data_IF_774461199571
#
_entry.id   IF_774461199571
#
_cell.length_a   1.000
_cell.length_b   1.000
_cell.length_c   1.000
_cell.angle_alpha   90.00
_cell.angle_beta   90.00
_cell.angle_gamma   90.00
#
_symmetry.space_group_name_H-M   'P 1'
#
loop_
_entity.id
_entity.type
_entity.pdbx_description
1 polymer ?
#
# COMPACT_ATOMS: atom_id res chain seq x y z
N UNK A 1 -21.78 -34.49 -62.73
CA UNK A 1 -21.89 -35.45 -61.56
C UNK A 1 -20.56 -35.91 -61.05
N UNK A 2 -20.21 -35.27 -59.93
CA UNK A 2 -20.17 -35.58 -58.74
C UNK A 2 -18.94 -36.76 -58.70
N UNK A 3 -18.62 -36.55 -57.03
CA UNK A 3 -18.08 -35.55 -56.28
C UNK A 3 -16.80 -36.23 -55.36
N UNK A 4 -16.10 -34.81 -55.42
CA UNK A 4 -15.40 -34.95 -54.07
C UNK A 4 -14.07 -36.11 -53.71
N UNK A 5 -13.07 -35.96 -53.42
CA UNK A 5 -11.88 -36.62 -52.87
C UNK A 5 -12.10 -36.41 -51.59
N UNK A 6 -11.32 -37.49 -50.61
CA UNK A 6 -11.53 -37.47 -48.95
C UNK A 6 -10.09 -36.84 -49.06
N UNK A 7 -9.67 -35.73 -49.06
CA UNK A 7 -9.32 -34.93 -47.88
C UNK A 7 -8.95 -35.19 -46.51
N UNK A 8 -7.60 -35.30 -46.05
CA UNK A 8 -7.63 -35.53 -44.62
C UNK A 8 -7.64 -33.88 -44.22
N UNK A 9 -8.79 -34.21 -43.10
CA UNK A 9 -8.55 -32.84 -42.57
C UNK A 9 -7.57 -33.09 -41.15
N UNK A 10 -6.57 -32.03 -41.04
CA UNK A 10 -5.91 -31.29 -39.97
C UNK A 10 -6.85 -30.66 -39.20
N UNK A 11 -7.39 -30.70 -38.25
CA UNK A 11 -7.75 -30.10 -36.73
C UNK A 11 -6.72 -29.11 -36.58
N UNK A 12 -6.23 -28.48 -37.02
CA UNK A 12 -5.43 -26.85 -36.16
C UNK A 12 -6.51 -26.17 -35.20
N UNK A 13 -6.21 -26.70 -33.96
CA UNK A 13 -6.93 -25.43 -32.99
C UNK A 13 -6.60 -24.57 -33.36
N UNK A 14 -7.27 -23.70 -33.63
CA UNK A 14 -7.17 -22.20 -33.58
C UNK A 14 -7.66 -21.32 -32.04
N UNK A 15 -6.84 -20.94 -31.55
CA UNK A 15 -7.84 -19.73 -30.54
C UNK A 15 -8.83 -20.39 -29.33
N UNK A 16 -8.17 -20.57 -28.37
CA UNK A 16 -9.03 -20.47 -27.12
C UNK A 16 -7.69 -19.13 -26.63
N UNK A 17 -7.59 -18.26 -26.43
CA UNK A 17 -6.91 -17.44 -25.50
C UNK A 17 -7.18 -18.00 -24.42
N UNK A 18 -5.35 -18.63 -23.80
CA UNK A 18 -5.21 -18.82 -22.49
C UNK A 18 -5.76 -17.68 -21.74
N UNK A 19 -7.13 -17.91 -21.05
CA UNK A 19 -7.21 -17.34 -19.86
C UNK A 19 -6.42 -17.52 -18.80
N UNK A 20 -5.18 -16.28 -18.76
CA UNK A 20 -4.38 -15.82 -17.82
C UNK A 20 -5.06 -16.80 -16.76
N UNK A 21 -4.63 -18.01 -15.95
CA UNK A 21 -4.92 -18.55 -14.66
C UNK A 21 -5.17 -17.19 -13.75
N UNK A 22 -5.69 -17.16 -12.90
CA UNK A 22 -6.01 -16.14 -12.17
C UNK A 22 -4.52 -16.17 -11.48
N UNK A 23 -3.44 -14.81 -11.34
CA UNK A 23 -2.53 -14.65 -10.53
C UNK A 23 -2.78 -14.84 -9.26
N UNK A 24 -2.58 -15.49 -8.90
CA UNK A 24 -2.39 -16.25 -7.05
C UNK A 24 -1.29 -14.92 -7.14
N UNK A 25 -2.27 -13.63 -6.45
CA UNK A 25 -1.94 -12.74 -5.44
C UNK A 25 -1.40 -12.92 -4.46
N UNK A 26 -0.17 -12.85 -4.30
CA UNK A 26 0.48 -13.21 -3.03
C UNK A 26 -0.44 -13.02 -1.73
N UNK A 27 -0.41 -14.06 -0.74
CA UNK A 27 -1.18 -13.85 0.41
C UNK A 27 -1.08 -12.65 0.70
N UNK A 28 -2.31 -11.34 0.64
CA UNK A 28 -1.67 -9.77 1.58
C UNK A 28 -1.16 -10.26 2.70
N UNK A 29 -0.16 -9.57 3.14
CA UNK A 29 0.58 -10.33 4.73
C UNK A 29 -0.29 -9.91 5.79
N UNK A 30 -0.08 -10.71 7.27
CA UNK A 30 -1.11 -10.12 7.64
C UNK A 30 -0.68 -8.86 8.34
N UNK A 31 0.66 -8.34 8.59
CA UNK A 31 0.52 -7.11 8.80
C UNK A 31 0.08 -5.71 8.29
N UNK A 32 -0.43 -6.25 6.73
CA UNK A 32 -0.73 -5.39 5.41
C UNK A 32 -2.34 -5.13 5.91
N UNK A 33 -2.87 -5.99 6.39
CA UNK A 33 -4.14 -6.88 6.53
C UNK A 33 -4.45 -5.75 8.16
N UNK A 34 -3.75 -5.69 8.84
CA UNK A 34 -3.62 -4.84 10.48
C UNK A 34 -3.54 -3.45 10.26
N UNK A 35 -2.89 -3.19 9.10
CA UNK A 35 -2.35 -1.67 8.76
C UNK A 35 -4.09 -1.33 8.73
N UNK A 36 -4.26 -1.95 7.18
CA UNK A 36 -5.47 -1.24 6.65
C UNK A 36 -7.07 -1.67 7.63
N UNK A 37 -7.03 -2.50 8.52
CA UNK A 37 -7.83 -2.54 9.69
C UNK A 37 -7.62 -1.25 10.53
N UNK A 38 -6.41 -0.41 11.15
CA UNK A 38 -6.29 0.52 11.57
C UNK A 38 -6.49 1.67 10.91
N UNK A 39 -6.27 1.84 9.59
CA UNK A 39 -6.28 2.68 8.78
C UNK A 39 -8.08 3.06 8.64
N UNK A 40 -8.72 1.76 8.33
CA UNK A 40 -9.79 2.20 8.23
C UNK A 40 -10.82 2.20 9.55
N UNK A 41 -10.46 2.21 10.44
CA UNK A 41 -11.17 2.82 11.69
C UNK A 41 -10.49 4.41 11.97
N UNK A 42 -9.34 4.52 11.73
CA UNK A 42 -8.69 6.49 11.90
C UNK A 42 -9.83 7.38 10.85
N UNK A 43 -9.61 6.44 9.32
CA UNK A 43 -10.23 7.46 8.51
C UNK A 43 -12.35 7.67 8.46
N UNK A 44 -12.33 7.16 9.18
CA UNK A 44 -13.61 7.15 9.86
C UNK A 44 -13.94 8.43 10.94
N UNK A 45 -12.49 8.39 11.33
CA UNK A 45 -12.60 9.67 12.67
C UNK A 45 -12.30 10.83 12.53
N UNK A 46 -11.58 10.90 11.09
CA UNK A 46 -11.45 12.50 11.09
C UNK A 46 -10.12 12.06 9.74
N UNK A 47 -9.03 13.18 10.35
CA UNK A 47 -7.86 13.28 9.28
C UNK A 47 -7.15 12.17 9.85
N UNK A 48 -6.35 11.47 8.86
CA UNK A 48 -5.42 10.00 9.21
C UNK A 48 -4.42 10.95 8.81
N UNK A 49 -2.62 10.88 9.42
CA UNK A 49 -1.43 11.00 9.48
C UNK A 49 -0.98 10.06 8.97
N UNK A 50 -0.85 9.28 7.81
CA UNK A 50 0.36 8.31 7.45
C UNK A 50 1.59 8.60 6.92
N UNK A 51 2.64 7.91 7.99
CA UNK A 51 4.04 8.58 8.38
C UNK A 51 4.88 6.87 7.29
N UNK A 52 5.38 7.42 6.00
CA UNK A 52 5.93 6.34 5.32
C UNK A 52 7.21 6.60 5.05
N UNK A 53 8.09 5.67 4.54
CA UNK A 53 9.11 5.28 3.94
C UNK A 53 9.37 5.51 2.20
N UNK A 54 9.78 6.95 1.59
CA UNK A 54 9.14 6.70 0.48
C UNK A 54 10.37 5.67 -0.71
N UNK A 55 11.50 5.20 0.15
CA UNK A 55 12.28 4.24 -0.86
C UNK A 55 11.37 2.80 -1.11
N UNK A 56 10.45 2.40 -0.40
CA UNK A 56 9.77 0.96 -0.44
C UNK A 56 9.56 1.08 -1.47
N UNK A 57 9.75 0.12 -2.66
CA UNK A 57 8.75 -0.64 -4.01
C UNK A 57 7.22 -0.63 -3.76
N UNK A 58 6.82 0.22 -5.25
CA UNK A 58 5.73 0.55 -5.16
C UNK A 58 5.10 2.20 -4.63
N UNK A 59 5.79 2.60 -3.99
CA UNK A 59 5.34 4.00 -3.28
C UNK A 59 5.70 5.17 -4.52
N UNK A 60 4.50 5.59 -5.30
CA UNK A 60 4.57 6.17 -5.75
C UNK A 60 4.43 7.60 -5.31
N UNK A 61 5.17 9.10 -5.46
CA UNK A 61 4.85 10.42 -4.61
C UNK A 61 5.51 11.18 -5.97
N UNK A 62 5.50 12.45 -5.47
CA UNK A 62 6.13 13.28 -6.52
C UNK A 62 7.48 13.45 -6.31
N UNK A 63 8.37 13.52 -7.02
CA UNK A 63 9.83 13.93 -7.46
C UNK A 63 10.64 14.00 -6.04
N UNK A 64 10.22 15.36 -5.70
CA UNK A 64 11.12 16.28 -4.99
C UNK A 64 10.96 15.00 -3.38
N UNK A 65 10.07 14.25 -2.75
CA UNK A 65 9.82 13.40 -2.12
C UNK A 65 10.44 12.16 -2.08
N UNK A 66 10.75 11.52 -3.03
CA UNK A 66 11.14 10.01 -3.06
C UNK A 66 12.74 10.50 -2.88
N UNK A 67 12.58 8.84 -2.35
CA UNK A 67 14.17 8.78 -1.50
C UNK A 67 13.90 9.32 0.01
N UNK A 68 13.25 9.74 0.49
CA UNK A 68 13.06 10.45 2.28
C UNK A 68 12.50 9.00 2.95
N UNK A 69 13.61 8.92 4.07
CA UNK A 69 13.28 7.91 5.18
C UNK A 69 11.70 8.14 5.56
N UNK A 70 11.34 9.40 5.54
CA UNK A 70 10.35 10.09 5.73
C UNK A 70 9.38 11.18 5.36
N UNK A 71 8.20 10.94 4.99
CA UNK A 71 7.05 11.59 4.63
C UNK A 71 5.75 11.50 5.37
N UNK A 72 5.24 12.57 5.47
CA UNK A 72 3.52 12.23 5.90
C UNK A 72 2.90 12.91 5.04
N UNK A 73 1.84 12.10 4.86
CA UNK A 73 0.59 12.50 4.19
C UNK A 73 -0.68 12.06 5.14
N UNK A 74 -1.46 13.28 4.45
CA UNK A 74 -2.86 13.26 5.17
C UNK A 74 -4.09 12.77 4.53
N UNK A 75 -5.07 11.93 4.77
CA UNK A 75 -5.97 11.58 4.11
C UNK A 75 -7.04 11.47 5.08
N UNK A 76 -8.27 12.23 4.11
CA UNK A 76 -9.27 12.04 5.11
C UNK A 76 -10.40 12.17 4.09
N UNK A 77 -12.04 11.89 4.70
CA UNK A 77 -12.93 11.99 3.57
C UNK A 77 -13.26 13.25 3.44
N UNK A 78 -13.16 13.97 4.05
CA UNK A 78 -13.46 15.50 4.05
C UNK A 78 -12.91 16.25 2.95
N UNK A 79 -11.78 15.73 2.18
CA UNK A 79 -11.02 16.47 1.35
C UNK A 79 -11.76 15.75 0.01
N UNK A 80 -13.17 15.17 0.01
CA UNK A 80 -13.88 15.02 -1.10
C UNK A 80 -12.55 14.82 -2.67
N UNK A 81 -11.81 13.68 -2.35
CA UNK A 81 -10.60 13.26 -3.36
C UNK A 81 -11.94 11.76 -4.04
N UNK A 82 -11.92 12.50 -5.44
CA UNK A 82 -12.30 11.46 -6.07
C UNK A 82 -11.84 10.24 -6.57
N UNK A 83 -10.85 10.13 -6.89
CA UNK A 83 -9.75 8.80 -6.78
C UNK A 83 -9.15 8.68 -5.55
N UNK A 84 -9.73 8.90 -4.47
CA UNK A 84 -9.20 8.36 -2.91
C UNK A 84 -9.87 7.03 -2.65
N UNK A 85 -8.80 6.00 -2.46
CA UNK A 85 -9.33 4.67 -2.29
C UNK A 85 -8.33 3.73 -1.41
N UNK A 86 -8.44 2.86 -0.90
CA UNK A 86 -8.05 2.08 -0.24
C UNK A 86 -8.18 0.70 -0.06
N UNK A 87 -7.06 -0.12 -0.43
CA UNK A 87 -7.22 -2.07 0.08
C UNK A 87 -6.44 -2.64 0.73
N UNK A 88 -6.38 -3.87 0.13
CA UNK A 88 -5.13 -5.10 1.20
C UNK A 88 -3.41 -4.89 -0.08
N UNK A 89 -3.75 -3.35 -0.57
CA UNK A 89 -2.48 -3.47 -1.10
C UNK A 89 -1.50 -2.12 -0.61
N UNK A 90 -3.07 -1.29 0.00
CA UNK A 90 -2.33 0.20 0.20
C UNK A 90 -3.42 1.54 -0.08
N UNK A 91 -3.25 2.62 0.07
CA UNK A 91 -4.26 3.81 0.00
C UNK A 91 -3.64 4.57 -1.26
N UNK A 92 -4.35 5.23 -1.78
CA UNK A 92 -3.84 5.75 -3.43
C UNK A 92 -4.82 6.96 -3.10
N UNK A 93 -4.13 7.91 -3.75
CA UNK A 93 -5.64 9.52 -3.67
C UNK A 93 -4.33 10.59 -4.71
N UNK A 94 -5.29 11.68 -5.58
CA UNK A 94 -5.00 12.70 -6.24
C UNK A 94 -4.61 13.71 -4.57
N UNK A 95 -2.93 13.67 -4.07
CA UNK A 95 -2.75 14.57 -3.43
C UNK A 95 -2.39 16.18 -3.65
N UNK A 96 -2.94 17.15 -2.95
CA UNK A 96 -2.16 18.33 -2.90
C UNK A 96 -0.79 18.85 -2.07
N UNK A 97 0.24 19.26 -3.41
CA UNK A 97 1.64 19.90 -3.06
C UNK A 97 2.14 21.11 -3.62
N UNK A 98 1.76 21.57 -2.58
CA UNK A 98 1.59 23.21 -3.15
C UNK A 98 0.84 23.59 -4.30
N UNK A 99 -0.47 23.09 -4.29
CA UNK A 99 -1.50 23.28 -5.25
C UNK A 99 -1.28 22.66 -6.22
N UNK A 100 -0.64 21.47 -6.55
CA UNK A 100 -0.46 20.89 -7.53
C UNK A 100 -0.97 19.26 -7.39
N UNK A 101 -1.59 19.08 -7.89
CA UNK A 101 -2.14 17.80 -7.21
C UNK A 101 -1.35 16.41 -7.78
N UNK A 102 -0.99 15.65 -7.35
CA UNK A 102 -0.26 14.17 -8.07
C UNK A 102 -0.66 13.16 -7.13
N UNK A 103 -0.96 12.15 -8.18
CA UNK A 103 -1.11 11.14 -7.78
C UNK A 103 -0.14 10.30 -7.40
N UNK A 104 -0.96 10.01 -5.80
CA UNK A 104 -0.01 8.50 -5.07
C UNK A 104 -0.55 7.72 -4.48
N UNK A 105 -0.03 6.89 -4.30
CA UNK A 105 0.10 5.22 -4.38
C UNK A 105 1.15 5.12 -3.15
N UNK A 106 0.50 4.47 -1.98
CA UNK A 106 1.02 4.07 -0.94
C UNK A 106 0.43 2.97 -0.64
N UNK A 107 1.76 1.62 -0.57
CA UNK A 107 1.75 0.04 -0.06
C UNK A 107 1.65 0.10 1.07
N UNK A 108 1.29 -0.36 2.17
CA UNK A 108 1.33 -0.69 3.29
C UNK A 108 2.47 -1.00 3.72
N UNK A 109 3.60 -1.66 3.03
CA UNK A 109 4.94 -2.20 3.69
C UNK A 109 6.04 -1.11 3.43
N UNK A 110 5.58 0.31 3.13
CA UNK A 110 5.76 1.77 3.03
C UNK A 110 5.38 2.39 4.47
N UNK A 111 4.48 2.39 5.26
CA UNK A 111 3.71 2.54 6.52
C UNK A 111 4.24 2.47 7.58
N UNK A 112 4.97 3.12 8.07
CA UNK A 112 5.44 2.62 9.46
C UNK A 112 4.96 3.54 10.85
N UNK A 113 3.76 4.42 10.56
CA UNK A 113 3.20 5.05 11.63
C UNK A 113 1.84 5.19 10.99
N UNK A 114 0.76 5.53 11.64
CA UNK A 114 -0.46 6.19 11.48
C UNK A 114 -1.03 6.90 12.78
N UNK A 115 -1.77 8.08 12.38
CA UNK A 115 -2.01 8.61 13.64
C UNK A 115 -3.15 9.29 13.53
N UNK A 116 -4.54 10.19 13.83
CA UNK A 116 -5.14 10.79 13.84
C UNK A 116 -4.48 12.27 13.73
N UNK A 117 -4.89 13.29 12.95
CA UNK A 117 -4.24 14.35 13.04
C UNK A 117 -4.35 15.10 14.59
N UNK A 118 -5.69 15.19 15.44
CA UNK A 118 -5.67 15.80 16.60
C UNK A 118 -5.63 14.75 17.86
N UNK A 119 -5.33 14.00 17.75
CA UNK A 119 -5.02 12.66 19.26
C UNK A 119 -3.36 12.33 19.30
N UNK A 120 -3.21 12.55 20.30
CA UNK A 120 -1.71 11.88 20.28
C UNK A 120 -1.48 10.77 20.32
N UNK A 121 -2.08 9.83 20.14
CA UNK A 121 -2.27 8.48 19.98
C UNK A 121 -1.82 7.93 18.78
N UNK A 122 -0.82 7.38 18.24
CA UNK A 122 -0.14 6.88 17.18
C UNK A 122 -0.19 5.25 17.13
N UNK A 123 -0.34 4.70 16.19
CA UNK A 123 0.01 3.40 15.96
C UNK A 123 1.20 3.27 15.19
N UNK A 124 2.43 2.50 15.95
CA UNK A 124 3.74 2.17 14.86
C UNK A 124 3.76 0.79 14.65
N UNK A 125 4.26 0.50 13.23
CA UNK A 125 4.42 -0.80 12.90
C UNK A 125 5.84 -1.16 12.82
N UNK A 126 6.80 -1.83 13.81
CA UNK A 126 7.72 -1.87 14.18
C UNK A 126 8.56 -2.09 12.93
N UNK A 127 8.07 -3.36 12.20
CA UNK A 127 8.57 -3.90 11.41
C UNK A 127 8.56 -3.31 10.02
N UNK A 128 8.25 -2.42 9.57
CA UNK A 128 8.11 -1.54 8.70
C UNK A 128 9.28 -0.09 8.69
N UNK A 129 9.53 -0.10 9.83
CA UNK A 129 10.51 1.09 10.81
C UNK A 129 11.87 1.62 9.72
N UNK A 130 12.23 2.37 9.57
CA UNK A 130 13.88 2.61 8.96
C UNK A 130 14.27 2.51 9.38
N UNK A 131 15.60 1.72 9.12
CA UNK A 131 16.99 1.51 10.46
C UNK A 131 17.44 2.92 10.48
N UNK A 132 17.68 4.13 9.26
CA UNK A 132 17.84 5.28 9.95
C UNK A 132 17.02 5.98 11.17
N UNK A 133 15.62 5.98 11.39
CA UNK A 133 14.85 6.58 11.51
C UNK A 133 15.43 5.77 13.48
N UNK A 134 15.27 4.59 13.67
CA UNK A 134 15.58 3.82 14.60
C UNK A 134 16.60 4.11 15.37
N UNK A 135 17.66 4.27 14.17
CA UNK A 135 18.84 5.25 15.14
C UNK A 135 18.84 6.27 15.66
N UNK A 136 17.63 7.05 15.53
CA UNK A 136 17.63 8.12 15.93
C UNK A 136 16.35 8.45 16.74
N UNK A 137 15.82 7.22 17.54
CA UNK A 137 15.00 7.36 18.20
C UNK A 137 15.66 7.26 19.77
N UNK A 138 14.89 7.77 20.79
CA UNK A 138 15.55 8.04 21.80
C UNK A 138 15.53 6.12 22.58
N UNK A 139 16.25 5.65 23.20
CA UNK A 139 16.66 4.12 23.55
C UNK A 139 15.49 3.87 24.24
N UNK A 140 14.37 4.37 25.21
CA UNK A 140 13.32 4.13 25.74
C UNK A 140 12.11 3.70 24.59
N UNK A 141 12.18 4.33 23.63
CA UNK A 141 10.98 4.23 22.19
C UNK A 141 11.65 2.90 21.72
N UNK A 142 12.77 2.98 21.76
CA UNK A 142 13.26 1.46 21.16
C UNK A 142 12.76 0.06 21.70
N UNK A 143 13.19 0.57 23.11
CA UNK A 143 12.80 -0.83 23.92
C UNK A 143 11.33 -1.38 23.93
N UNK A 144 10.76 -0.47 23.75
CA UNK A 144 9.04 -0.25 23.45
C UNK A 144 8.67 -0.55 22.22
N UNK A 145 9.65 -0.46 21.25
CA UNK A 145 8.81 -0.97 19.85
C UNK A 145 9.59 -2.71 19.82
N UNK A 146 10.76 -3.15 20.40
CA UNK A 146 10.99 -4.33 20.51
C UNK A 146 10.23 -4.84 21.55
N UNK A 147 9.51 -4.81 22.28
CA UNK A 147 8.83 -5.21 23.51
C UNK A 147 7.69 -5.53 22.54
N UNK A 148 6.86 -4.37 22.13
CA UNK A 148 5.71 -5.02 21.18
C UNK A 148 6.02 -5.96 19.80
N UNK A 149 7.49 -5.99 19.32
CA UNK A 149 7.38 -6.76 18.60
C UNK A 149 7.77 -8.73 19.16
N UNK A 150 8.17 -8.52 20.37
CA UNK A 150 8.25 -9.81 21.02
C UNK A 150 7.25 -10.49 21.29
N UNK A 151 5.68 -9.58 21.66
CA UNK A 151 4.16 -9.98 22.09
C UNK A 151 3.78 -10.92 20.80
N UNK A 152 4.12 -10.68 19.39
CA UNK A 152 3.47 -11.00 18.61
C UNK A 152 4.21 -12.39 18.22
N UNK A 153 5.27 -12.68 18.27
CA UNK A 153 6.14 -14.09 18.33
C UNK A 153 5.70 -14.97 19.37
#
# INVERSE_FOLDING_TARGET
>A
MSDNPEGKVIHVAFGAARNPEPEVQEPVSEEAKHKLEVFSELIESGIVMVTLDTRVEGVHVPQQFAGMPQLHLNFSYDYQIPDFDFDGEGVRASLSFSGVNTFCEIPWDAVYMMRPETIEDSVVFPMSFPQEILDMLPPEILEELQAAQAEEE
#
